data_IF_089905675170
#
_entry.id   IF_089905675170
#
_cell.length_a   1.000
_cell.length_b   1.000
_cell.length_c   1.000
_cell.angle_alpha   90.00
_cell.angle_beta   90.00
_cell.angle_gamma   90.00
#
_symmetry.space_group_name_H-M   'P 1'
#
loop_
_entity.id
_entity.type
_entity.pdbx_description
1 polymer ?
#
# COMPACT_ATOMS: atom_id res chain seq x y z
N UNK A 1 3.32 45.13 -23.21
CA UNK A 1 4.37 44.56 -22.74
C UNK A 1 4.58 44.03 -24.75
N UNK A 2 5.30 44.68 -25.45
CA UNK A 2 5.68 44.54 -26.52
C UNK A 2 6.90 43.38 -27.00
N UNK A 3 6.93 42.76 -27.92
CA UNK A 3 7.68 41.74 -28.20
C UNK A 3 9.29 42.07 -28.11
N UNK A 4 9.37 43.30 -28.57
CA UNK A 4 11.17 43.96 -28.23
C UNK A 4 11.16 44.06 -26.99
N UNK A 5 10.29 44.89 -25.87
CA UNK A 5 10.36 44.99 -24.46
C UNK A 5 10.84 43.46 -23.86
N UNK A 6 10.54 42.37 -24.02
CA UNK A 6 10.88 40.92 -23.55
C UNK A 6 12.02 40.57 -24.21
N UNK A 7 12.06 40.70 -25.34
CA UNK A 7 14.09 40.18 -25.68
C UNK A 7 14.94 40.97 -24.95
N UNK A 8 14.70 42.56 -25.23
CA UNK A 8 15.77 43.28 -24.63
C UNK A 8 15.80 42.69 -22.97
N UNK A 9 14.88 42.51 -21.95
CA UNK A 9 14.37 42.22 -21.08
C UNK A 9 15.53 40.83 -20.24
N UNK A 10 15.31 39.85 -21.41
CA UNK A 10 16.19 38.42 -21.93
C UNK A 10 17.41 38.60 -22.14
N UNK A 11 17.69 39.27 -22.50
CA UNK A 11 19.29 39.76 -23.72
C UNK A 11 19.70 40.13 -22.04
N UNK A 12 19.40 41.47 -21.43
CA UNK A 12 19.76 41.84 -20.44
C UNK A 12 20.17 40.63 -18.87
N UNK A 13 19.30 40.22 -19.03
CA UNK A 13 18.74 38.88 -17.73
C UNK A 13 20.63 37.87 -17.79
N UNK A 14 20.46 37.94 -19.77
CA UNK A 14 21.73 36.82 -19.85
C UNK A 14 22.93 37.36 -19.23
N UNK A 15 23.36 38.60 -19.83
CA UNK A 15 24.58 39.89 -19.44
C UNK A 15 24.87 39.82 -18.23
N UNK A 16 23.43 39.42 -17.11
CA UNK A 16 24.05 39.65 -15.77
C UNK A 16 24.52 38.55 -15.31
N UNK A 17 25.44 37.53 -16.17
CA UNK A 17 25.36 36.32 -14.96
C UNK A 17 24.96 35.80 -13.96
N UNK A 18 23.97 36.35 -13.72
CA UNK A 18 23.13 35.55 -13.46
C UNK A 18 23.20 33.75 -13.03
N UNK A 19 23.25 33.16 -11.95
CA UNK A 19 23.79 31.75 -11.60
C UNK A 19 22.45 30.98 -12.26
N UNK A 20 22.49 30.05 -13.28
CA UNK A 20 21.76 29.07 -13.73
C UNK A 20 21.30 28.53 -12.53
N UNK A 21 20.14 28.93 -12.09
CA UNK A 21 19.56 28.06 -10.72
C UNK A 21 18.74 27.24 -11.30
N UNK A 22 18.67 26.08 -11.78
CA UNK A 22 18.38 25.00 -12.22
C UNK A 22 18.20 23.81 -10.94
N UNK A 23 16.59 23.02 -11.08
CA UNK A 23 16.76 22.32 -10.35
C UNK A 23 17.68 21.03 -10.28
N UNK A 24 18.22 20.59 -8.67
CA UNK A 24 19.32 19.55 -8.58
C UNK A 24 18.79 18.62 -9.24
N UNK A 25 20.09 17.81 -10.16
CA UNK A 25 19.58 16.71 -10.91
C UNK A 25 19.22 15.58 -9.99
N UNK A 26 17.70 14.80 -10.53
CA UNK A 26 17.35 14.21 -10.05
C UNK A 26 18.29 12.65 -9.47
N UNK A 27 18.35 12.22 -8.18
CA UNK A 27 19.35 10.93 -8.27
C UNK A 27 18.39 10.22 -7.71
N UNK A 28 17.89 9.03 -8.99
CA UNK A 28 17.36 7.91 -9.02
C UNK A 28 18.62 6.30 -8.38
N UNK A 29 17.76 5.67 -7.56
CA UNK A 29 18.34 3.92 -7.54
C UNK A 29 18.32 3.47 -9.08
N UNK A 30 19.31 2.75 -8.79
CA UNK A 30 19.59 2.02 -10.27
C UNK A 30 20.40 0.18 -10.33
N UNK A 31 19.95 -0.29 -9.16
CA UNK A 31 19.76 -0.98 -8.71
C UNK A 31 18.48 -1.90 -8.07
N UNK A 32 18.30 -3.14 -8.05
CA UNK A 32 17.45 -3.98 -7.05
C UNK A 32 17.54 -3.49 -5.83
N UNK A 33 16.71 -3.96 -4.74
CA UNK A 33 17.29 -3.81 -3.24
C UNK A 33 18.36 -5.02 -2.67
N UNK A 34 18.91 -4.88 -2.20
CA UNK A 34 20.41 -5.56 -1.47
C UNK A 34 19.43 -7.13 -1.08
N UNK A 35 19.76 -8.08 -1.47
CA UNK A 35 18.98 -9.01 -0.77
C UNK A 35 19.73 -9.29 0.71
N UNK A 36 19.13 -9.10 1.87
CA UNK A 36 19.15 -8.90 3.42
C UNK A 36 19.02 -10.52 3.78
N UNK A 37 19.20 -11.13 4.93
CA UNK A 37 18.68 -12.12 6.37
C UNK A 37 17.43 -11.43 6.95
N UNK A 38 16.78 -12.82 6.72
CA UNK A 38 15.41 -12.49 7.34
C UNK A 38 15.44 -12.06 8.76
N UNK A 39 14.74 -11.14 9.05
CA UNK A 39 14.01 -10.78 10.73
C UNK A 39 13.47 -11.45 11.40
N UNK A 40 13.94 -11.72 12.18
CA UNK A 40 12.71 -12.17 13.60
C UNK A 40 12.22 -11.10 13.90
N UNK A 41 10.68 -11.38 14.80
CA UNK A 41 9.38 -10.63 15.13
C UNK A 41 9.92 -9.79 15.86
N UNK A 42 10.82 -9.66 16.81
CA UNK A 42 11.58 -9.25 18.00
C UNK A 42 11.99 -8.05 17.63
N UNK A 43 12.85 -8.26 16.32
CA UNK A 43 13.39 -7.19 15.48
C UNK A 43 12.19 -6.42 14.70
N UNK A 44 11.65 -7.13 13.92
CA UNK A 44 10.21 -6.53 13.21
C UNK A 44 9.35 -5.49 13.88
N UNK A 45 9.43 -5.79 15.66
CA UNK A 45 8.45 -4.90 16.25
C UNK A 45 9.05 -4.06 16.87
N UNK A 46 10.85 -4.21 16.94
CA UNK A 46 11.61 -2.44 16.79
C UNK A 46 11.99 -1.80 15.77
N UNK A 47 11.11 -1.86 14.86
CA UNK A 47 11.05 -1.15 13.64
C UNK A 47 10.91 0.60 13.75
N UNK A 48 11.82 0.91 13.27
CA UNK A 48 12.07 2.63 13.09
C UNK A 48 12.33 2.78 11.55
N UNK A 49 11.50 4.81 12.10
CA UNK A 49 12.26 5.23 10.46
C UNK A 49 13.83 5.00 10.08
N UNK A 50 14.46 5.13 10.96
CA UNK A 50 16.29 4.87 11.12
C UNK A 50 16.49 3.81 11.32
N UNK A 51 15.78 2.55 11.32
CA UNK A 51 16.42 1.42 11.52
C UNK A 51 16.62 0.15 10.83
N UNK A 52 14.73 0.55 9.95
CA UNK A 52 14.08 -0.26 9.31
C UNK A 52 14.02 -0.02 7.33
N UNK A 53 14.16 1.11 7.75
CA UNK A 53 14.35 1.88 5.94
C UNK A 53 15.08 2.47 5.42
N UNK A 54 15.65 1.95 4.13
CA UNK A 54 16.79 2.11 3.57
C UNK A 54 16.58 3.99 2.81
N UNK A 55 17.61 4.57 3.59
CA UNK A 55 17.06 6.42 2.76
C UNK A 55 17.97 6.14 1.71
N UNK A 56 19.36 5.39 1.59
CA UNK A 56 19.81 5.65 0.37
C UNK A 56 19.23 5.43 -0.67
N UNK A 57 18.23 4.98 -1.23
CA UNK A 57 17.36 4.60 -2.33
C UNK A 57 16.21 5.98 -2.69
N UNK A 58 15.94 6.32 -1.30
CA UNK A 58 15.22 7.30 -1.46
C UNK A 58 15.77 9.18 -1.54
N UNK A 59 16.83 9.22 -1.85
CA UNK A 59 17.09 10.92 -2.14
C UNK A 59 15.91 11.67 -2.24
N UNK A 60 16.30 13.14 -1.71
CA UNK A 60 15.33 14.00 -2.00
C UNK A 60 15.16 14.75 -3.09
N UNK A 61 16.65 14.37 -3.86
CA UNK A 61 15.74 14.81 -5.34
C UNK A 61 15.44 13.61 -6.48
N UNK A 62 14.97 12.71 -5.80
CA UNK A 62 14.20 11.39 -6.56
C UNK A 62 12.88 11.16 -6.97
N UNK A 63 12.59 12.71 -6.22
CA UNK A 63 11.22 12.75 -6.22
C UNK A 63 10.12 11.51 -5.79
N UNK A 64 11.03 10.77 -4.97
CA UNK A 64 10.07 9.21 -4.41
C UNK A 64 9.55 8.41 -5.36
N UNK A 65 10.28 8.04 -6.19
CA UNK A 65 9.58 7.20 -7.01
C UNK A 65 9.00 5.93 -6.11
N UNK A 66 7.98 5.38 -7.04
CA UNK A 66 7.33 4.17 -6.19
C UNK A 66 7.11 3.24 -7.46
N UNK A 67 7.09 1.93 -6.80
CA UNK A 67 6.61 0.85 -7.73
C UNK A 67 5.40 -0.31 -7.14
N UNK A 68 4.75 -0.25 -7.89
CA UNK A 68 3.32 -0.91 -7.30
C UNK A 68 3.26 -2.23 -8.32
N UNK A 69 3.27 -3.62 -7.47
CA UNK A 69 3.59 -5.21 -7.37
C UNK A 69 1.61 -5.33 -8.19
N UNK A 70 2.06 -6.08 -9.36
CA UNK A 70 0.17 -6.15 -9.54
C UNK A 70 0.03 -7.06 -9.20
N UNK A 71 -1.31 -7.41 -8.71
CA UNK A 71 -1.81 -7.90 -7.68
C UNK A 71 -2.51 -9.26 -8.98
N UNK A 72 -2.30 -9.07 -9.39
CA UNK A 72 -2.75 -10.35 -10.40
C UNK A 72 -1.19 -11.20 -11.11
N UNK A 73 -0.02 -10.48 -11.20
CA UNK A 73 1.05 -11.48 -11.24
C UNK A 73 1.36 -11.90 -10.04
N UNK A 74 1.66 -11.09 -9.12
CA UNK A 74 2.24 -11.20 -8.01
C UNK A 74 1.40 -11.31 -6.24
N UNK A 75 0.43 -12.02 -6.67
CA UNK A 75 -0.51 -12.66 -5.44
C UNK A 75 -0.39 -13.09 -4.36
N UNK A 76 -0.21 -12.56 -3.50
CA UNK A 76 0.33 -13.21 -1.96
C UNK A 76 -1.15 -13.84 -0.80
N UNK A 77 -2.19 -13.65 -1.67
CA UNK A 77 -2.48 -14.47 -1.05
C UNK A 77 -3.14 -16.02 -0.91
N UNK A 78 -3.34 -16.73 0.13
CA UNK A 78 -3.96 -18.06 -0.35
C UNK A 78 -5.03 -18.23 -0.72
N UNK A 79 -5.10 -19.96 -1.42
CA UNK A 79 -5.39 -20.58 -2.60
C UNK A 79 -7.71 -19.92 -1.84
N UNK A 80 -7.74 -19.79 -2.92
CA UNK A 80 -9.61 -19.69 -2.36
C UNK A 80 -9.71 -18.07 -1.78
N UNK A 81 -8.85 -17.12 -1.41
CA UNK A 81 -8.69 -15.85 -1.39
C UNK A 81 -8.22 -15.23 -2.30
N UNK A 82 -9.31 -14.17 -2.39
CA UNK A 82 -8.87 -12.72 -3.28
C UNK A 82 -9.07 -11.79 -3.06
N UNK A 83 -8.42 -9.77 -3.27
CA UNK A 83 -8.41 -8.93 -2.97
C UNK A 83 -9.90 -8.50 -3.40
N UNK A 84 -10.31 -7.49 -3.49
CA UNK A 84 -11.62 -7.19 -3.55
C UNK A 84 -11.37 -6.63 -4.58
N UNK A 85 -12.02 -6.69 -5.71
CA UNK A 85 -11.79 -5.75 -7.31
C UNK A 85 -12.00 -4.95 -7.51
N UNK A 86 -12.88 -4.02 -6.86
CA UNK A 86 -13.14 -2.70 -6.32
C UNK A 86 -11.67 -2.07 -5.62
N UNK A 87 -10.55 -2.61 -5.22
CA UNK A 87 -9.80 -2.20 -4.66
C UNK A 87 -8.40 -2.02 -5.68
N UNK A 88 -8.65 -3.41 -6.13
CA UNK A 88 -7.60 -3.39 -7.14
C UNK A 88 -7.54 -2.36 -8.04
N UNK A 89 -9.17 -2.53 -8.49
CA UNK A 89 -9.19 -1.09 -9.97
C UNK A 89 -8.97 0.03 -9.20
N UNK A 90 -9.54 0.54 -8.08
CA UNK A 90 -9.51 1.41 -7.64
C UNK A 90 -7.84 2.02 -7.19
N UNK A 91 -7.01 1.66 -6.73
CA UNK A 91 -5.49 1.29 -6.70
C UNK A 91 -4.84 1.34 -8.12
N UNK A 92 -4.67 0.79 -8.80
CA UNK A 92 -4.56 0.72 -10.37
C UNK A 92 -5.07 1.83 -10.69
N UNK A 93 -6.35 2.40 -10.66
CA UNK A 93 -6.56 4.06 -11.35
C UNK A 93 -5.70 5.18 -10.61
N UNK A 94 -5.55 4.87 -9.34
CA UNK A 94 -5.21 6.21 -8.75
C UNK A 94 -3.60 6.33 -8.90
N UNK A 95 -3.03 4.98 -8.63
CA UNK A 95 -1.29 5.37 -9.16
C UNK A 95 -1.24 5.04 -10.49
N UNK A 96 -1.99 4.67 -11.61
CA UNK A 96 -1.60 4.61 -13.03
C UNK A 96 -1.42 6.25 -13.37
N UNK A 97 -2.20 7.32 -13.12
CA UNK A 97 -1.64 8.33 -13.35
C UNK A 97 -0.84 9.29 -12.41
N UNK A 98 -0.15 8.67 -11.75
CA UNK A 98 0.49 9.52 -10.17
C UNK A 98 1.99 9.72 -10.83
N UNK A 99 2.66 10.36 -10.89
CA UNK A 99 4.26 10.98 -11.17
C UNK A 99 4.83 10.49 -10.41
N UNK A 100 4.69 9.69 -9.21
CA UNK A 100 5.57 9.54 -8.38
C UNK A 100 6.14 7.57 -8.81
N UNK A 101 4.71 7.43 -9.71
CA UNK A 101 4.77 5.90 -9.97
C UNK A 101 5.74 5.39 -11.40
N UNK A 102 6.63 4.59 -11.23
CA UNK A 102 7.73 4.15 -12.20
C UNK A 102 7.48 2.74 -12.81
N UNK A 103 7.49 2.23 -13.35
CA UNK A 103 7.44 1.09 -14.06
C UNK A 103 8.80 0.16 -13.86
N UNK A 104 10.25 0.58 -14.30
CA UNK A 104 11.20 0.07 -13.89
C UNK A 104 11.45 0.01 -12.23
N UNK A 105 11.81 -1.57 -11.72
CA UNK A 105 11.14 -1.77 -10.02
C UNK A 105 13.01 -1.39 -9.64
N UNK A 106 14.24 -1.26 -10.59
CA UNK A 106 15.40 -0.75 -10.23
C UNK A 106 15.40 0.54 -9.86
N UNK A 107 14.53 1.52 -9.93
CA UNK A 107 14.37 3.08 -9.86
C UNK A 107 13.59 3.46 -9.05
N UNK A 108 12.86 2.43 -8.10
CA UNK A 108 12.22 2.67 -6.93
C UNK A 108 12.47 2.64 -5.66
N UNK A 109 11.93 3.49 -4.69
CA UNK A 109 12.65 4.24 -3.59
C UNK A 109 11.73 3.03 -2.86
N UNK A 110 10.57 3.33 -3.50
CA UNK A 110 9.38 2.69 -2.18
C UNK A 110 8.70 1.05 -3.43
N UNK A 111 8.35 0.23 -3.07
CA UNK A 111 7.64 -0.92 -3.14
C UNK A 111 6.25 -1.08 -2.49
N UNK A 112 5.23 -1.26 -3.28
CA UNK A 112 3.83 -1.32 -2.53
C UNK A 112 3.59 -2.55 -3.14
N UNK A 113 2.84 -3.25 -1.92
CA UNK A 113 2.11 -4.68 -2.37
C UNK A 113 0.42 -4.61 -1.65
N UNK A 114 -0.54 -4.62 -2.27
CA UNK A 114 -1.91 -5.39 -1.92
C UNK A 114 -2.13 -6.43 -1.26
N UNK A 115 -2.09 -6.52 -0.16
CA UNK A 115 -2.28 -7.68 0.97
C UNK A 115 -3.95 -7.61 1.58
N UNK A 116 -4.81 -6.22 1.20
CA UNK A 116 -5.99 -6.72 1.66
C UNK A 116 -6.70 -5.63 1.65
N UNK A 117 -8.06 -5.67 1.80
CA UNK A 117 -9.18 -6.50 2.31
C UNK A 117 -9.08 -8.06 1.21
N UNK A 118 -8.83 -8.94 1.69
CA UNK A 118 -9.01 -9.96 1.03
C UNK A 118 -10.40 -11.13 1.50
N UNK A 119 -10.84 -11.82 0.67
CA UNK A 119 -12.27 -12.39 1.24
C UNK A 119 -12.21 -13.41 0.45
N UNK A 120 -13.00 -14.48 0.72
CA UNK A 120 -12.87 -15.69 0.12
C UNK A 120 -13.71 -15.83 -1.08
N UNK A 121 -13.14 -15.97 -2.08
CA UNK A 121 -13.33 -16.10 -3.51
C UNK A 121 -15.07 -16.48 -3.94
N UNK A 122 -16.05 -17.46 -3.01
CA UNK A 122 -17.13 -17.52 -2.84
C UNK A 122 -18.24 -16.51 -2.24
N UNK A 123 -17.38 -15.45 -1.43
CA UNK A 123 -17.97 -14.31 -0.78
C UNK A 123 -17.80 -13.37 -1.92
N UNK A 124 -16.94 -13.20 -2.50
CA UNK A 124 -16.61 -12.22 -3.73
C UNK A 124 -18.06 -11.85 -4.73
N UNK A 125 -17.79 -13.68 -5.09
CA UNK A 125 -19.02 -13.74 -6.14
C UNK A 125 -20.29 -13.40 -5.47
N UNK A 126 -20.55 -13.89 -4.43
CA UNK A 126 -22.05 -13.57 -3.55
C UNK A 126 -22.37 -11.85 -3.83
N UNK A 127 -21.35 -11.04 -3.45
CA UNK A 127 -21.52 -9.60 -3.24
C UNK A 127 -21.42 -9.40 -5.10
N UNK A 128 -21.27 -9.75 -5.83
CA UNK A 128 -21.35 -9.21 -7.10
C UNK A 128 -23.03 -9.11 -7.18
N UNK A 129 -23.79 -8.33 -7.29
CA UNK A 129 -24.94 -7.68 -7.85
C UNK A 129 -25.92 -8.66 -8.96
N UNK A 130 -25.46 -9.67 -9.11
CA UNK A 130 -25.93 -10.33 -10.32
C UNK A 130 -26.65 -11.81 -9.49
N UNK A 131 -25.90 -12.33 -8.65
CA UNK A 131 -26.43 -13.73 -8.49
C UNK A 131 -26.96 -13.80 -6.81
N UNK A 132 -28.08 -12.27 -6.13
CA UNK A 132 -28.77 -12.68 -5.64
C UNK A 132 -30.10 -13.19 -5.66
N UNK A 133 -30.67 -14.08 -6.54
CA UNK A 133 -31.90 -14.99 -7.05
C UNK A 133 -31.62 -16.06 -6.84
N UNK A 134 -31.68 -17.19 -6.12
CA UNK A 134 -31.63 -18.81 -5.98
C UNK A 134 -30.37 -18.82 -5.33
N UNK A 135 -30.36 -19.08 -3.77
CA UNK A 135 -29.91 -19.99 -3.01
C UNK A 135 -30.60 -20.08 -2.08
N UNK A 136 -32.29 -20.16 -1.25
CA UNK A 136 -32.31 -20.61 0.02
C UNK A 136 -32.51 -22.12 0.11
N UNK A 137 -31.65 -22.30 1.30
CA UNK A 137 -31.61 -23.98 1.85
C UNK A 137 -30.72 -24.31 1.22
N UNK A 138 -29.28 -24.22 1.97
CA UNK A 138 -28.77 -25.06 2.83
C UNK A 138 -28.42 -24.81 4.28
N UNK A 139 -27.96 -25.55 5.29
CA UNK A 139 -27.99 -25.49 6.38
C UNK A 139 -26.66 -24.86 6.38
N UNK A 140 -26.48 -24.18 7.94
CA UNK A 140 -24.71 -23.44 8.04
C UNK A 140 -23.94 -24.97 8.51
N UNK A 141 -23.50 -25.48 8.12
CA UNK A 141 -22.04 -26.81 8.22
C UNK A 141 -21.53 -25.70 8.67
N UNK A 142 -21.14 -26.29 10.29
CA UNK A 142 -20.23 -25.57 11.58
C UNK A 142 -19.13 -25.57 10.50
N UNK A 143 -18.47 -23.63 10.72
CA UNK A 143 -17.41 -23.18 10.21
C UNK A 143 -16.35 -24.21 10.74
N UNK A 144 -15.50 -25.20 10.39
CA UNK A 144 -14.09 -25.95 11.09
C UNK A 144 -13.18 -24.95 11.66
N UNK A 145 -12.92 -24.73 12.78
CA UNK A 145 -12.06 -23.66 13.32
C UNK A 145 -10.42 -23.70 12.96
N UNK A 146 -10.34 -23.16 11.61
CA UNK A 146 -9.11 -23.38 11.11
C UNK A 146 -8.90 -21.16 11.14
N UNK A 147 -8.49 -20.78 12.08
CA UNK A 147 -7.78 -19.13 11.77
C UNK A 147 -6.93 -19.08 10.35
N UNK A 148 -7.49 -19.33 9.51
CA UNK A 148 -7.10 -19.29 8.27
C UNK A 148 -6.98 -17.81 7.94
N UNK A 149 -5.92 -17.14 8.45
CA UNK A 149 -5.07 -16.01 7.75
C UNK A 149 -5.53 -15.79 6.09
N UNK A 150 -5.83 -15.53 5.68
CA UNK A 150 -6.01 -14.96 3.97
C UNK A 150 -4.52 -14.93 3.41
N UNK A 151 -3.63 -14.47 4.07
CA UNK A 151 -1.97 -13.90 2.59
C UNK A 151 -1.57 -15.21 3.50
N UNK A 152 -0.53 -15.30 2.22
CA UNK A 152 0.23 -16.43 2.33
C UNK A 152 1.89 -15.96 2.60
N UNK A 153 2.42 -15.85 3.67
CA UNK A 153 3.62 -15.24 4.14
C UNK A 153 4.80 -15.59 3.28
N UNK A 154 4.71 -16.86 2.97
CA UNK A 154 5.99 -17.56 2.16
C UNK A 154 5.79 -16.64 0.63
N UNK A 155 4.94 -16.57 -0.07
CA UNK A 155 4.61 -15.83 -1.30
C UNK A 155 5.09 -14.34 -1.49
N UNK A 156 4.90 -13.69 0.05
CA UNK A 156 4.83 -12.42 -0.15
C UNK A 156 6.72 -12.65 0.24
N UNK A 157 7.41 -13.17 0.74
CA UNK A 157 9.07 -13.62 1.13
C UNK A 157 9.76 -14.07 0.08
N UNK A 158 8.87 -14.28 -1.38
CA UNK A 158 9.42 -14.72 -2.11
C UNK A 158 9.37 -13.76 -3.22
N UNK A 159 8.74 -12.62 -3.38
CA UNK A 159 8.65 -11.32 -4.30
C UNK A 159 9.54 -10.99 -4.98
N UNK A 160 9.65 -10.96 -5.90
CA UNK A 160 11.33 -10.62 -6.81
C UNK A 160 12.04 -9.80 -6.07
N UNK A 161 11.21 -8.47 -5.59
CA UNK A 161 12.32 -7.67 -5.31
C UNK A 161 12.19 -7.47 -3.43
N UNK A 162 11.55 -8.13 -3.06
CA UNK A 162 11.16 -8.30 -1.49
C UNK A 162 12.64 -8.03 -0.62
N UNK A 163 14.03 -8.27 -1.41
CA UNK A 163 15.49 -7.66 -0.73
C UNK A 163 15.28 -9.21 0.05
N UNK A 164 14.69 -9.63 0.67
CA UNK A 164 14.76 -10.99 2.13
C UNK A 164 14.38 -9.83 3.56
N UNK A 165 13.96 -9.12 3.86
CA UNK A 165 14.11 -8.21 5.09
C UNK A 165 12.88 -7.64 5.11
N UNK A 166 12.12 -7.14 3.79
CA UNK A 166 10.93 -6.11 3.39
C UNK A 166 11.13 -4.59 3.58
N UNK A 167 12.69 -4.22 3.31
CA UNK A 167 12.84 -2.67 3.37
C UNK A 167 12.27 -2.19 2.50
N UNK A 168 11.91 -1.02 2.71
CA UNK A 168 11.30 -0.41 1.45
C UNK A 168 10.13 -0.81 0.95
N UNK A 169 9.36 -1.86 1.62
CA UNK A 169 8.73 -2.21 1.17
C UNK A 169 6.80 -1.42 2.11
N UNK A 170 5.99 -1.77 1.60
CA UNK A 170 4.90 -0.64 2.26
C UNK A 170 3.84 -2.01 2.22
N UNK A 171 3.39 -2.59 2.96
CA UNK A 171 2.32 -3.52 3.00
C UNK A 171 0.67 -3.00 3.07
N UNK A 172 -0.25 -3.24 2.11
CA UNK A 172 -1.54 -2.20 2.14
C UNK A 172 -2.54 -3.32 2.59
N UNK A 173 -3.24 -3.41 3.87
CA UNK A 173 -4.55 -3.87 4.03
C UNK A 173 -5.34 -2.95 4.51
N UNK A 174 -6.28 -2.50 3.38
CA UNK A 174 -7.24 -1.60 3.31
C UNK A 174 -8.36 -2.08 3.76
N UNK A 175 -9.15 -1.96 5.07
CA UNK A 175 -10.47 -2.41 5.14
C UNK A 175 -11.88 -1.45 4.48
N UNK A 176 -12.43 -2.23 3.87
CA UNK A 176 -13.86 -1.82 3.19
C UNK A 176 -15.03 -2.01 3.68
N UNK A 177 -15.08 -2.88 4.35
CA UNK A 177 -16.17 -3.22 5.84
C UNK A 177 -16.31 -3.29 7.20
N UNK A 178 -15.22 -3.95 7.52
CA UNK A 178 -15.21 -4.02 8.89
C UNK A 178 -14.07 -3.82 9.61
N UNK A 179 -14.48 -2.92 10.40
CA UNK A 179 -12.82 -2.47 11.10
C UNK A 179 -12.83 -3.00 12.27
N UNK A 180 -13.88 -3.80 13.27
CA UNK A 180 -13.94 -4.57 14.80
C UNK A 180 -13.16 -5.71 14.29
N UNK A 181 -13.94 -6.54 13.16
CA UNK A 181 -13.72 -7.99 12.51
C UNK A 181 -12.21 -8.26 12.94
N UNK A 182 -11.14 -8.96 13.36
CA UNK A 182 -10.11 -9.55 13.46
C UNK A 182 -9.77 -10.38 12.68
N UNK A 183 -10.74 -10.98 11.80
CA UNK A 183 -10.21 -10.99 10.24
C UNK A 183 -10.00 -10.55 9.35
N UNK A 184 -10.53 -9.07 9.52
CA UNK A 184 -9.84 -8.24 8.43
C UNK A 184 -8.58 -7.72 8.79
N UNK A 185 -7.46 -8.64 9.76
CA UNK A 185 -6.30 -7.87 10.10
C UNK A 185 -5.66 -9.00 9.58
N UNK A 186 -5.12 -8.97 8.07
CA UNK A 186 -4.27 -10.43 7.48
C UNK A 186 -2.90 -10.23 7.86
N UNK A 187 -2.63 -9.44 9.11
CA UNK A 187 -1.04 -9.66 9.57
C UNK A 187 -1.22 -9.62 10.57
N UNK A 188 -2.29 -9.87 11.60
CA UNK A 188 -2.26 -10.13 12.80
C UNK A 188 -1.25 -11.46 12.92
N UNK A 189 -0.41 -11.18 13.83
CA UNK A 189 0.88 -12.37 14.44
C UNK A 189 1.52 -12.85 13.24
N UNK A 190 1.71 -11.97 12.46
CA UNK A 190 2.31 -12.38 10.96
C UNK A 190 4.10 -11.82 11.03
N UNK A 191 5.07 -12.29 10.65
CA UNK A 191 6.14 -11.46 10.66
C UNK A 191 6.75 -10.57 9.18
N UNK A 192 6.11 -9.12 9.16
CA UNK A 192 6.36 -8.22 8.29
C UNK A 192 7.48 -7.63 7.56
N UNK A 193 8.34 -8.34 8.83
CA UNK A 193 9.92 -7.99 9.11
C UNK A 193 10.21 -6.69 9.05
N UNK A 194 10.49 -5.74 7.80
CA UNK A 194 11.14 -4.18 7.86
C UNK A 194 9.98 -3.45 7.19
N UNK A 195 8.89 -4.73 6.17
CA UNK A 195 8.07 -3.67 5.81
C UNK A 195 6.97 -2.59 6.50
N UNK A 196 6.90 -1.36 6.25
CA UNK A 196 6.14 -0.43 6.73
C UNK A 196 4.57 -1.20 6.03
N UNK A 197 3.53 -1.38 7.39
CA UNK A 197 2.25 -1.17 7.47
C UNK A 197 1.48 -0.63 7.28
N UNK A 198 0.47 -0.56 6.12
CA UNK A 198 -0.53 0.47 6.39
C UNK A 198 -2.39 -0.10 6.12
N UNK A 199 -3.05 0.28 7.26
CA UNK A 199 -4.29 -0.59 7.95
C UNK A 199 -4.89 0.54 8.14
N UNK A 200 -6.11 0.60 8.09
CA UNK A 200 -7.56 0.85 8.38
C UNK A 200 -7.84 1.06 10.45
N UNK A 201 -7.30 -0.58 10.67
CA UNK A 201 -7.35 -0.60 12.52
C UNK A 201 -6.05 -1.62 12.38
N UNK A 202 -5.60 -1.47 13.62
CA UNK A 202 -4.53 -2.10 14.33
C UNK A 202 -4.85 -2.84 15.86
N UNK A 203 -4.33 -4.25 15.97
CA UNK A 203 -4.30 -4.57 17.56
C UNK A 203 -3.09 -3.29 17.76
N UNK A 204 -3.52 -3.28 19.67
CA UNK A 204 -2.10 -2.77 20.30
C UNK A 204 -0.98 -2.90 20.07
N UNK A 205 -0.77 -3.85 19.95
CA UNK A 205 0.78 -4.65 20.65
C UNK A 205 1.49 -5.04 18.72
N UNK A 206 0.38 -4.82 17.64
CA UNK A 206 1.02 -4.92 16.57
C UNK A 206 1.20 -3.74 16.09
N UNK A 207 0.68 -2.49 15.93
CA UNK A 207 0.94 -1.39 15.77
C UNK A 207 2.88 -0.56 16.05
N UNK A 208 3.52 -0.66 15.13
CA UNK A 208 4.41 0.31 15.56
C UNK A 208 4.78 1.53 15.38
N UNK A 209 4.51 2.36 16.40
CA UNK A 209 4.64 4.24 16.60
C UNK A 209 5.66 4.61 15.40
N UNK A 210 4.94 5.96 14.75
CA UNK A 210 6.28 6.32 13.45
C UNK A 210 6.71 5.33 12.49
N UNK A 211 6.61 4.45 12.17
CA UNK A 211 6.72 3.35 11.18
C UNK A 211 5.26 2.88 10.22
N UNK A 212 4.49 2.54 10.89
CA UNK A 212 3.09 1.72 10.37
C UNK A 212 2.43 3.40 10.24
N UNK A 213 1.05 2.71 9.29
CA UNK A 213 0.29 3.92 9.06
C UNK A 213 -0.98 3.84 9.25
N UNK A 214 -1.88 4.65 10.32
CA UNK A 214 -3.28 4.27 10.13
C UNK A 214 -3.96 4.92 9.28
N UNK A 215 -4.56 4.60 7.99
CA UNK A 215 -5.46 4.88 6.72
C UNK A 215 -6.99 4.56 7.00
N UNK A 216 -7.81 5.64 6.97
CA UNK A 216 -9.06 5.69 6.69
C UNK A 216 -9.92 4.93 5.95
N UNK A 217 -10.24 4.30 6.32
CA UNK A 217 -11.27 3.03 5.29
C UNK A 217 -11.40 3.48 3.70
N UNK A 218 -11.64 2.36 3.10
CA UNK A 218 -11.60 2.78 1.77
C UNK A 218 -12.90 2.72 1.11
N UNK A 219 -13.68 3.57 1.54
CA UNK A 219 -15.35 3.06 1.42
C UNK A 219 -15.62 3.74 -0.11
N UNK A 220 -15.93 2.83 -0.56
CA UNK A 220 -16.29 2.93 -2.37
C UNK A 220 -17.72 3.87 -2.71
N UNK A 221 -18.48 4.03 -4.07
CA UNK A 221 -19.56 4.88 -3.80
C UNK A 221 -20.30 4.14 -3.03
N UNK A 222 -21.24 4.90 -2.17
CA UNK A 222 -22.23 4.86 -1.31
C UNK A 222 -23.42 4.15 -1.86
N UNK A 223 -23.71 2.37 -1.62
CA UNK A 223 -24.97 2.01 -1.92
C UNK A 223 -26.02 2.23 -0.77
N UNK A 224 -27.26 2.83 -0.89
CA UNK A 224 -28.11 3.11 -0.03
C UNK A 224 -28.56 2.26 0.55
N UNK A 225 -27.79 1.14 1.20
CA UNK A 225 -28.10 -0.51 2.27
C UNK A 225 -26.90 -0.44 2.86
N UNK A 226 -25.92 0.66 3.61
CA UNK A 226 -25.32 0.69 4.66
C UNK A 226 -26.21 0.64 6.16
N UNK A 227 -25.88 -0.40 6.94
CA UNK A 227 -26.68 -0.10 8.26
C UNK A 227 -25.68 0.75 9.45
N UNK A 228 -26.21 1.44 10.04
CA UNK A 228 -25.40 1.75 11.15
C UNK A 228 -24.15 1.85 12.08
N UNK A 229 -23.29 1.33 11.19
CA UNK A 229 -21.85 0.73 12.19
C UNK A 229 -20.74 2.07 11.36
N UNK A 230 -21.13 2.85 10.30
CA UNK A 230 -20.42 3.88 10.07
C UNK A 230 -19.98 5.15 10.32
N UNK A 231 -20.73 5.37 11.65
CA UNK A 231 -20.43 6.25 12.45
C UNK A 231 -19.26 6.87 13.03
N UNK A 232 -18.54 7.23 12.35
CA UNK A 232 -17.17 7.21 12.96
C UNK A 232 -17.15 8.94 13.48
N UNK A 233 -17.12 8.91 15.30
CA UNK A 233 -17.60 9.85 15.75
C UNK A 233 -16.23 10.65 15.76
N UNK A 234 -16.00 11.58 15.46
CA UNK A 234 -14.45 12.41 15.52
C UNK A 234 -15.09 13.34 16.88
N UNK A 235 -14.01 12.88 17.74
CA UNK A 235 -14.47 13.95 19.23
C UNK A 235 -13.47 14.98 18.67
N UNK A 236 -14.45 16.22 18.60
CA UNK A 236 -14.26 17.23 19.14
C UNK A 236 -14.11 17.69 19.84
N UNK A 237 -12.31 18.10 20.56
CA UNK A 237 -11.76 18.57 21.75
C UNK A 237 -12.27 19.77 22.52
N UNK A 238 -12.94 19.66 23.08
CA UNK A 238 -13.47 21.26 24.11
C UNK A 238 -11.47 21.43 24.29
#
# INVERSE_FOLDING_TARGET
>A
MSVEQAQVAQREAVQRNTPDLALPRTLLPNSLPRKMNTVSTGVAASCAMHNCFDHSRCSLTSGFPVYLYDPHEHNVQRTGYDIDGFLKTTLKQTLGYNAHIVRDPTQACIYLVLVGEALLEQDLLRNNRYAAQEVEQQQPTAPSQTHDCPIEMQKLYNLPYWGGDGRNHVLLNLARRDLCSRRTNALLQQNTMRAIVVQSAFELDQFRPGYDLIVPPILGPITKNSSSCDSIHFLEKT
#
